data_IF_785456501209
#
_entry.id   IF_785456501209
#
_cell.length_a   1.000
_cell.length_b   1.000
_cell.length_c   1.000
_cell.angle_alpha   90.00
_cell.angle_beta   90.00
_cell.angle_gamma   90.00
#
_symmetry.space_group_name_H-M   'P 1'
#
loop_
_entity.id
_entity.type
_entity.pdbx_description
1 polymer ?
#
# COMPACT_ATOMS: atom_id res chain seq x y z
N UNK A 1 7.43 -29.12 26.69
CA UNK A 1 8.16 -28.75 25.20
C UNK A 1 7.93 -27.17 25.07
N UNK A 2 9.10 -26.33 24.74
CA UNK A 2 8.47 -24.76 24.95
C UNK A 2 8.12 -24.87 23.01
N UNK A 3 6.60 -24.49 23.10
CA UNK A 3 6.41 -24.28 21.74
C UNK A 3 6.65 -22.32 21.47
N UNK A 4 7.78 -22.80 20.85
CA UNK A 4 8.36 -21.70 20.02
C UNK A 4 7.21 -21.64 18.77
N UNK A 5 7.07 -19.88 18.77
CA UNK A 5 6.42 -19.57 17.58
C UNK A 5 7.10 -18.57 16.34
N UNK A 6 6.98 -19.10 15.60
CA UNK A 6 7.81 -18.27 14.09
C UNK A 6 6.69 -17.44 13.92
N UNK A 7 7.54 -16.26 13.67
CA UNK A 7 6.44 -15.04 12.54
C UNK A 7 7.16 -15.31 11.03
N UNK A 8 5.91 -15.88 9.90
CA UNK A 8 6.38 -15.73 8.67
C UNK A 8 6.29 -14.45 7.86
N UNK A 9 6.87 -13.79 7.69
CA UNK A 9 6.50 -13.04 6.88
C UNK A 9 7.33 -12.56 5.51
N UNK A 10 5.93 -12.55 4.55
CA UNK A 10 6.19 -12.02 3.41
C UNK A 10 6.59 -10.45 3.02
N UNK A 11 7.61 -9.85 2.22
CA UNK A 11 7.73 -9.16 2.06
C UNK A 11 9.09 -8.58 2.91
N UNK A 12 9.78 -8.68 3.76
CA UNK A 12 10.35 -8.74 4.69
C UNK A 12 11.75 -7.78 4.00
N UNK A 13 12.01 -7.89 2.81
CA UNK A 13 13.37 -7.00 2.29
C UNK A 13 12.66 -5.49 1.95
N UNK A 14 11.17 -5.50 2.13
CA UNK A 14 10.35 -4.06 2.13
C UNK A 14 10.49 -2.58 2.62
N UNK A 15 10.27 -1.66 2.55
CA UNK A 15 9.92 -0.44 3.82
C UNK A 15 9.20 -0.72 5.04
N UNK A 16 7.78 -1.34 4.54
CA UNK A 16 7.57 -2.36 6.24
C UNK A 16 7.73 -3.51 6.80
N UNK A 17 8.51 -4.00 5.72
CA UNK A 17 8.74 -5.31 6.44
C UNK A 17 9.58 -5.40 7.13
N UNK A 18 11.10 -4.65 6.57
CA UNK A 18 12.38 -4.70 7.30
C UNK A 18 12.52 -3.91 8.46
N UNK A 19 11.22 -2.99 8.85
CA UNK A 19 11.09 -2.53 10.13
C UNK A 19 9.99 -3.70 10.74
N UNK A 20 9.16 -4.16 10.70
CA UNK A 20 8.91 -5.16 11.54
C UNK A 20 9.55 -6.46 11.88
N UNK A 21 10.36 -6.80 10.66
CA UNK A 21 11.75 -7.95 11.16
C UNK A 21 12.30 -7.13 13.02
N UNK A 22 12.98 -5.85 12.46
CA UNK A 22 13.34 -5.05 13.58
C UNK A 22 12.91 -5.78 14.83
N UNK A 23 11.24 -4.72 14.88
CA UNK A 23 10.79 -5.09 15.69
C UNK A 23 10.57 -6.18 16.28
N UNK A 24 10.43 -7.32 15.64
CA UNK A 24 9.94 -8.80 16.21
C UNK A 24 11.40 -9.47 16.45
N UNK A 25 12.75 -8.86 15.89
CA UNK A 25 14.07 -9.48 16.59
C UNK A 25 14.05 -8.66 17.96
N UNK A 26 14.15 -7.36 17.88
CA UNK A 26 14.28 -6.87 19.40
C UNK A 26 12.80 -7.33 20.64
N UNK A 27 12.30 -8.13 20.06
CA UNK A 27 10.83 -8.43 21.25
C UNK A 27 11.94 -10.07 21.24
N UNK A 28 12.88 -10.61 20.71
CA UNK A 28 13.06 -12.12 21.10
C UNK A 28 12.57 -12.54 20.01
N UNK A 29 11.71 -12.54 19.24
CA UNK A 29 10.58 -13.54 17.81
C UNK A 29 11.99 -14.09 17.16
N UNK A 30 11.30 -15.51 16.66
CA UNK A 30 11.79 -15.95 15.75
C UNK A 30 11.33 -15.51 14.28
N UNK A 31 12.17 -15.03 13.40
CA UNK A 31 11.36 -14.64 12.27
C UNK A 31 11.95 -14.96 11.17
N UNK A 32 11.02 -15.75 9.84
CA UNK A 32 11.48 -16.37 8.42
C UNK A 32 10.85 -15.63 7.68
N UNK A 33 11.73 -14.82 6.44
CA UNK A 33 11.16 -14.12 5.70
C UNK A 33 11.83 -14.99 4.31
N UNK A 34 10.18 -14.62 3.35
CA UNK A 34 10.45 -15.32 2.67
C UNK A 34 10.70 -14.17 1.22
N UNK A 35 11.59 -14.68 0.33
CA UNK A 35 12.45 -13.81 -0.16
C UNK A 35 12.49 -14.25 -1.68
N UNK A 36 12.56 -13.59 -3.04
CA UNK A 36 12.32 -13.68 -4.22
C UNK A 36 13.73 -14.18 -4.38
N UNK A 37 13.98 -15.31 -5.50
CA UNK A 37 15.31 -15.48 -6.15
C UNK A 37 15.95 -14.30 -6.69
N UNK A 38 17.22 -14.17 -5.91
CA UNK A 38 17.74 -12.85 -6.54
C UNK A 38 17.30 -11.51 -6.34
N UNK A 39 16.72 -11.62 -5.26
CA UNK A 39 16.50 -9.89 -4.94
C UNK A 39 17.84 -9.67 -4.16
N UNK A 40 18.02 -7.89 -4.42
CA UNK A 40 18.95 -7.66 -4.00
C UNK A 40 18.95 -7.06 -2.92
N UNK A 41 17.67 -6.59 -2.30
CA UNK A 41 17.42 -6.41 -1.61
C UNK A 41 17.40 -6.76 -0.16
N UNK A 42 17.66 -8.16 -0.36
CA UNK A 42 18.06 -9.32 0.89
C UNK A 42 19.46 -8.79 1.88
N UNK A 43 20.03 -8.08 1.23
CA UNK A 43 20.65 -7.12 2.15
C UNK A 43 20.87 -6.19 3.49
N UNK A 44 19.42 -5.98 3.28
CA UNK A 44 18.60 -4.98 4.15
C UNK A 44 17.70 -5.96 5.47
N UNK A 45 17.98 -6.88 4.97
CA UNK A 45 17.02 -8.16 5.88
C UNK A 45 18.34 -8.41 7.01
N UNK A 46 18.10 -8.17 8.27
CA UNK A 46 18.55 -8.55 9.21
C UNK A 46 19.56 -9.84 9.53
N UNK A 47 20.59 -10.42 9.76
CA UNK A 47 21.54 -11.19 9.61
C UNK A 47 20.51 -12.41 10.59
N UNK A 48 19.77 -12.20 11.61
CA UNK A 48 19.37 -12.81 12.59
C UNK A 48 17.77 -13.95 11.97
N UNK A 49 17.39 -13.00 10.85
CA UNK A 49 16.36 -13.13 10.06
C UNK A 49 16.64 -14.74 9.53
N UNK A 50 16.04 -15.64 9.50
CA UNK A 50 15.92 -17.07 8.94
C UNK A 50 15.31 -16.93 6.95
N UNK A 51 16.33 -16.51 6.14
CA UNK A 51 15.56 -16.07 4.94
C UNK A 51 15.44 -17.43 4.00
N UNK A 52 14.30 -17.84 3.26
CA UNK A 52 13.82 -18.92 2.82
C UNK A 52 13.79 -17.95 1.33
N UNK A 53 14.24 -18.49 -0.22
CA UNK A 53 13.48 -18.68 -1.26
C UNK A 53 12.24 -19.35 -1.97
N UNK A 54 11.75 -17.97 -2.53
CA UNK A 54 10.13 -18.52 -3.19
C UNK A 54 9.57 -17.34 -4.02
N UNK A 55 8.79 -17.69 -4.67
CA UNK A 55 7.89 -16.99 -5.17
C UNK A 55 6.14 -16.79 -4.85
N UNK A 56 6.18 -15.75 -4.83
CA UNK A 56 4.19 -15.80 -4.28
C UNK A 56 3.51 -16.15 -5.58
N UNK A 57 3.76 -16.42 -6.77
CA UNK A 57 3.04 -16.57 -7.83
C UNK A 57 3.59 -18.44 -7.74
N UNK A 58 4.37 -19.00 -7.32
CA UNK A 58 4.53 -20.18 -7.33
C UNK A 58 4.18 -20.85 -5.98
N UNK A 59 2.93 -21.61 -6.18
CA UNK A 59 2.72 -22.44 -4.82
C UNK A 59 3.78 -23.47 -4.28
N UNK A 60 4.15 -24.02 -5.09
CA UNK A 60 4.85 -24.94 -4.37
C UNK A 60 6.27 -24.61 -3.99
N UNK A 61 6.81 -23.34 -4.57
CA UNK A 61 7.94 -22.86 -3.86
C UNK A 61 7.56 -22.23 -2.65
N UNK A 62 6.66 -22.41 -1.46
CA UNK A 62 6.27 -21.38 -0.65
C UNK A 62 6.56 -22.81 0.48
N UNK A 63 6.38 -24.16 0.03
CA UNK A 63 6.09 -24.89 0.86
C UNK A 63 7.52 -25.17 2.01
N UNK A 64 8.61 -24.41 1.91
CA UNK A 64 9.79 -24.56 2.58
C UNK A 64 9.57 -23.60 3.43
N UNK A 65 9.03 -22.60 3.59
CA UNK A 65 8.56 -21.21 4.09
C UNK A 65 7.61 -21.77 4.93
N UNK A 66 6.48 -22.35 4.97
CA UNK A 66 5.50 -22.95 5.87
C UNK A 66 5.56 -24.04 6.78
N UNK A 67 7.00 -24.54 5.79
CA UNK A 67 7.30 -25.48 7.02
C UNK A 67 8.25 -25.00 8.59
N UNK A 68 7.49 -25.14 9.71
CA UNK A 68 8.27 -25.42 10.95
C UNK A 68 8.64 -26.94 11.62
N UNK A 69 9.42 -26.60 12.62
CA UNK A 69 10.01 -27.82 13.28
C UNK A 69 8.87 -28.08 14.02
N UNK A 70 8.45 -29.65 14.25
CA UNK A 70 8.24 -30.43 15.01
C UNK A 70 7.42 -29.68 16.50
N UNK A 71 6.56 -29.44 16.69
CA UNK A 71 5.99 -29.11 18.08
C UNK A 71 6.24 -27.48 18.12
N UNK A 72 6.61 -26.55 16.89
CA UNK A 72 6.77 -25.37 17.03
C UNK A 72 5.32 -24.65 16.15
N UNK A 73 4.88 -23.41 16.57
CA UNK A 73 3.62 -22.62 15.67
C UNK A 73 4.25 -21.92 14.59
N UNK A 74 3.51 -21.65 14.01
CA UNK A 74 3.73 -20.16 13.36
C UNK A 74 2.19 -19.22 12.99
N UNK A 75 2.67 -18.23 12.86
CA UNK A 75 2.25 -16.57 12.64
C UNK A 75 2.63 -16.27 11.50
N UNK A 76 1.26 -16.15 10.46
CA UNK A 76 2.05 -14.98 9.17
C UNK A 76 1.53 -13.68 8.75
N UNK A 77 2.76 -12.50 9.22
CA UNK A 77 2.57 -11.20 8.26
C UNK A 77 2.69 -11.36 6.80
N UNK A 78 1.38 -11.20 6.20
CA UNK A 78 1.45 -11.18 4.18
C UNK A 78 1.66 -9.39 4.25
N UNK A 79 3.19 -8.67 3.86
CA UNK A 79 3.21 -7.72 3.37
C UNK A 79 3.50 -7.63 2.18
N UNK A 80 3.96 -8.25 1.10
CA UNK A 80 4.15 -8.79 -0.07
C UNK A 80 3.53 -8.27 -0.85
N UNK A 81 3.81 -7.22 -2.20
CA UNK A 81 2.85 -6.90 -2.92
C UNK A 81 3.54 -5.79 -3.84
N UNK A 82 3.10 -6.21 -5.07
CA UNK A 82 3.70 -4.45 -6.13
C UNK A 82 2.94 -3.64 -5.50
N UNK A 83 3.73 -2.34 -5.72
CA UNK A 83 3.18 -1.26 -5.35
C UNK A 83 3.10 -0.88 -6.76
N UNK A 84 2.12 0.41 -7.21
CA UNK A 84 2.49 0.92 -8.83
C UNK A 84 1.85 2.43 -8.41
N UNK A 85 2.21 3.78 -9.13
CA UNK A 85 1.45 4.56 -9.31
C UNK A 85 0.46 4.61 -11.11
N UNK A 86 1.08 3.52 -11.55
CA UNK A 86 0.45 3.52 -12.88
C UNK A 86 -0.92 3.16 -12.66
N UNK A 87 -1.79 3.72 -13.29
CA UNK A 87 -3.21 3.70 -13.45
C UNK A 87 -3.88 2.54 -13.68
N UNK A 88 -3.34 2.24 -14.86
CA UNK A 88 -3.71 0.95 -16.09
C UNK A 88 -3.47 -0.66 -15.19
N UNK A 89 -4.06 -1.40 -15.74
CA UNK A 89 -4.30 -2.76 -15.42
C UNK A 89 -2.70 -3.04 -15.78
N UNK A 90 -2.38 -4.04 -15.40
CA UNK A 90 -1.02 -4.75 -14.95
C UNK A 90 -1.12 -6.31 -14.70
N UNK A 91 -1.07 -7.44 -15.39
CA UNK A 91 -1.37 -8.70 -15.53
C UNK A 91 -0.50 -9.20 -14.68
N UNK A 92 0.85 -8.73 -14.48
CA UNK A 92 1.63 -8.99 -12.63
C UNK A 92 1.09 -8.59 -11.81
N UNK A 93 1.05 -7.08 -11.80
CA UNK A 93 0.57 -6.85 -10.41
C UNK A 93 -0.69 -8.03 -9.78
N UNK A 94 -1.77 -8.17 -10.70
CA UNK A 94 -2.65 -9.24 -10.38
C UNK A 94 -2.14 -10.39 -10.02
N UNK A 95 -1.26 -11.03 -10.91
CA UNK A 95 -0.38 -12.28 -10.60
C UNK A 95 0.16 -12.21 -8.71
N UNK A 96 0.85 -11.07 -8.74
CA UNK A 96 1.52 -10.78 -7.90
C UNK A 96 0.30 -10.67 -6.59
N UNK A 97 -0.34 -9.54 -6.61
CA UNK A 97 -0.99 -9.16 -5.18
C UNK A 97 -2.17 -10.07 -4.91
N UNK A 98 -2.93 -10.31 -5.93
CA UNK A 98 -4.02 -11.47 -5.92
C UNK A 98 -3.89 -12.91 -6.09
N UNK A 99 -3.18 -13.78 -7.13
CA UNK A 99 -2.83 -14.60 -7.17
C UNK A 99 -1.78 -15.01 -5.93
N UNK A 100 -0.55 -14.42 -5.78
CA UNK A 100 0.09 -14.97 -4.31
C UNK A 100 -0.82 -14.84 -3.07
N UNK A 101 -1.65 -13.80 -2.74
CA UNK A 101 -2.34 -13.86 -1.84
C UNK A 101 -3.27 -15.17 -1.71
N UNK A 102 -3.72 -15.43 -2.54
CA UNK A 102 -4.28 -16.95 -2.72
C UNK A 102 -3.30 -17.72 -2.57
N UNK A 103 -2.61 -17.85 -2.98
CA UNK A 103 -1.26 -19.02 -2.76
C UNK A 103 -0.67 -19.24 -1.14
N UNK A 104 -0.71 -17.84 -0.31
CA UNK A 104 -0.65 -17.70 0.63
C UNK A 104 -1.91 -18.23 1.31
N UNK A 105 -2.82 -17.95 1.25
CA UNK A 105 -4.56 -18.24 1.60
C UNK A 105 -4.46 -19.94 1.84
N UNK A 106 -3.93 -20.44 0.60
CA UNK A 106 -4.21 -21.87 0.75
C UNK A 106 -2.73 -22.60 1.30
N UNK A 107 -1.69 -22.19 1.73
CA UNK A 107 -1.15 -22.71 2.18
C UNK A 107 -1.10 -22.35 3.61
N UNK A 108 -1.58 -21.09 4.26
CA UNK A 108 -2.59 -21.00 5.78
C UNK A 108 -3.20 -22.16 6.20
N UNK A 109 -4.26 -22.58 4.92
CA UNK A 109 -5.39 -23.51 5.36
C UNK A 109 -4.76 -24.94 5.51
N UNK A 110 -3.26 -25.33 5.02
CA UNK A 110 -2.75 -26.68 4.57
C UNK A 110 -1.74 -27.02 5.71
N UNK A 111 -1.75 -25.93 7.07
CA UNK A 111 -0.34 -25.63 7.50
C UNK A 111 -1.04 -25.17 8.63
N UNK A 112 -2.16 -26.09 9.89
CA UNK A 112 -2.72 -25.87 10.78
C UNK A 112 -1.77 -25.60 11.92
N UNK A 113 -0.56 -26.24 11.88
CA UNK A 113 0.36 -24.81 12.65
C UNK A 113 0.31 -23.50 12.83
N UNK A 114 -0.09 -22.79 11.35
CA UNK A 114 -0.10 -21.67 10.83
C UNK A 114 -1.31 -21.05 12.00
N UNK A 115 -1.41 -20.43 13.51
CA UNK A 115 -2.34 -19.97 13.74
C UNK A 115 -3.06 -19.14 13.47
N UNK A 116 -2.46 -17.56 12.63
CA UNK A 116 -2.94 -16.90 12.31
C UNK A 116 -2.12 -16.13 11.27
N UNK A 117 -3.13 -15.66 10.23
CA UNK A 117 -2.50 -14.79 8.97
C UNK A 117 -3.19 -12.93 9.14
N UNK A 118 -2.39 -12.23 9.35
CA UNK A 118 -2.72 -10.99 8.99
C UNK A 118 -1.95 -10.31 7.86
N UNK A 119 -2.97 -10.01 7.36
CA UNK A 119 -2.88 -9.11 6.02
C UNK A 119 -2.77 -7.71 5.83
N UNK A 120 -1.88 -7.44 4.98
CA UNK A 120 -1.51 -6.15 5.14
C UNK A 120 -2.01 -5.97 3.65
N UNK A 121 -3.14 -4.78 3.61
CA UNK A 121 -3.88 -4.40 2.29
C UNK A 121 -3.60 -2.68 2.14
N UNK A 122 -4.08 -2.06 2.23
CA UNK A 122 -4.10 -0.38 1.59
C UNK A 122 -5.36 0.29 1.87
N UNK A 123 -5.30 1.88 2.56
CA UNK A 123 -6.57 2.16 2.46
C UNK A 123 -6.95 2.59 0.87
N UNK A 124 -6.18 2.21 0.31
CA UNK A 124 -6.64 2.10 -1.38
C UNK A 124 -7.68 1.51 -1.61
N UNK A 125 -7.62 0.39 -0.64
CA UNK A 125 -8.60 -1.22 -1.33
C UNK A 125 -10.16 -0.51 -0.15
N UNK A 126 -10.48 0.54 0.48
CA UNK A 126 -11.42 1.02 0.82
C UNK A 126 -11.95 1.63 0.15
N UNK A 127 -13.29 1.91 -0.37
CA UNK A 127 -14.42 2.96 -1.15
C UNK A 127 -13.98 4.28 -0.37
N UNK A 128 -14.26 5.58 -1.33
CA UNK A 128 -14.01 6.78 -0.86
C UNK A 128 -15.57 6.83 -0.07
N UNK A 129 -15.60 8.36 0.66
CA UNK A 129 -16.54 8.82 1.38
C UNK A 129 -16.13 10.50 1.30
N UNK A 130 -17.80 10.99 1.06
CA UNK A 130 -17.58 12.37 0.48
C UNK A 130 -16.86 12.92 1.49
N UNK A 131 -15.87 14.46 0.62
CA UNK A 131 -15.33 14.98 1.95
C UNK A 131 -15.79 15.12 3.16
N UNK A 132 -14.91 15.58 4.13
CA UNK A 132 -15.82 15.82 5.73
C UNK A 132 -16.28 14.42 6.86
N UNK A 133 -16.25 13.42 5.70
CA UNK A 133 -16.43 12.29 6.30
C UNK A 133 -15.81 11.40 6.71
N UNK A 134 -15.37 10.79 7.77
CA UNK A 134 -14.06 9.88 8.37
C UNK A 134 -14.47 8.37 7.41
N UNK A 135 -13.68 8.03 6.79
CA UNK A 135 -13.63 6.72 6.04
C UNK A 135 -13.26 5.37 7.11
N UNK A 136 -13.55 4.33 6.98
CA UNK A 136 -13.55 3.73 8.11
C UNK A 136 -13.65 2.22 7.62
N UNK A 137 -13.20 1.36 8.43
CA UNK A 137 -13.25 0.10 7.84
C UNK A 137 -13.75 -0.72 7.39
N UNK A 138 -13.64 -1.62 6.45
CA UNK A 138 -14.81 -2.38 5.17
C UNK A 138 -15.08 -3.33 5.85
N UNK A 139 -16.25 -3.78 6.17
CA UNK A 139 -16.48 -4.97 7.01
C UNK A 139 -17.86 -5.74 5.61
N UNK A 140 -18.22 -6.92 6.93
CA UNK A 140 -19.72 -7.66 6.16
C UNK A 140 -20.51 -6.75 5.29
N UNK A 141 -21.03 -5.48 5.80
CA UNK A 141 -22.15 -4.74 5.20
C UNK A 141 -21.58 -3.64 4.29
N UNK A 142 -19.95 -3.70 4.15
CA UNK A 142 -19.54 -2.73 3.56
C UNK A 142 -18.60 -3.08 3.18
N UNK A 143 -18.20 -4.57 1.60
CA UNK A 143 -17.38 -4.82 1.44
C UNK A 143 -16.35 -4.33 0.59
N UNK A 144 -15.26 -4.57 0.54
CA UNK A 144 -14.03 -4.01 -0.65
C UNK A 144 -14.28 -4.42 -1.93
N UNK A 145 -15.05 -3.30 -2.75
CA UNK A 145 -15.45 -3.70 -4.03
C UNK A 145 -14.04 -2.81 -4.73
N UNK A 146 -13.45 -3.49 -5.91
CA UNK A 146 -12.58 -3.57 -6.24
C UNK A 146 -13.44 -2.45 -7.81
N UNK A 147 -14.73 -2.43 -8.01
CA UNK A 147 -15.35 -1.13 -8.94
C UNK A 147 -15.15 0.57 -8.25
N UNK A 148 -15.31 0.07 -7.14
CA UNK A 148 -15.69 1.92 -6.00
C UNK A 148 -14.28 2.81 -5.57
N UNK A 149 -13.14 1.52 -6.59
CA UNK A 149 -11.71 2.05 -5.81
C UNK A 149 -10.90 2.06 -7.21
N UNK A 150 -10.17 3.56 -7.05
CA UNK A 150 -9.36 4.04 -8.55
C UNK A 150 -8.21 3.54 -9.14
N UNK A 151 -7.81 3.13 -9.64
CA UNK A 151 -6.57 2.48 -10.38
C UNK A 151 -6.14 1.47 -9.55
N UNK A 152 -5.33 0.81 -10.94
CA UNK A 152 -4.97 -1.11 -10.85
C UNK A 152 -4.51 -1.45 -9.55
N UNK A 153 -3.83 -0.69 -8.70
CA UNK A 153 -3.07 -1.32 -7.12
C UNK A 153 -4.26 -1.23 -5.89
N UNK A 154 -4.95 0.09 -6.44
CA UNK A 154 -6.03 -0.07 -5.40
C UNK A 154 -6.89 -1.40 -5.70
N UNK A 155 -7.41 -1.94 -6.43
CA UNK A 155 -8.28 -2.35 -7.32
C UNK A 155 -8.15 -4.19 -6.94
N UNK A 156 -6.01 -4.38 -7.02
CA UNK A 156 -5.96 -5.44 -6.73
C UNK A 156 -5.66 -5.74 -5.25
N UNK A 157 -5.83 -4.25 -4.02
CA UNK A 157 -5.91 -4.72 -2.93
C UNK A 157 -6.96 -4.49 -2.23
N UNK A 158 -7.85 -4.35 -3.22
CA UNK A 158 -9.33 -4.75 -2.51
C UNK A 158 -9.82 -5.77 -3.32
N UNK A 159 -9.26 -6.40 -4.02
CA UNK A 159 -9.46 -7.60 -4.53
C UNK A 159 -8.84 -8.64 -3.78
N UNK A 160 -7.41 -8.53 -3.64
CA UNK A 160 -7.04 -9.27 -2.78
C UNK A 160 -7.63 -9.21 -0.91
N UNK A 161 -8.38 -8.09 -0.67
CA UNK A 161 -8.69 -8.11 1.04
C UNK A 161 -10.00 -8.54 1.06
N UNK A 162 -10.64 -8.91 -0.24
CA UNK A 162 -11.95 -9.54 0.00
C UNK A 162 -11.49 -11.11 0.17
N UNK A 163 -10.77 -11.31 -0.38
CA UNK A 163 -11.17 -12.88 -1.40
C UNK A 163 -10.52 -13.75 0.35
N UNK A 164 -9.52 -12.25 0.93
CA UNK A 164 -9.40 -12.88 2.13
C UNK A 164 -10.14 -12.07 3.36
N UNK A 165 -11.20 -12.24 3.22
CA UNK A 165 -12.59 -12.37 4.35
C UNK A 165 -13.36 -12.85 3.46
N UNK A 166 -13.50 -13.32 2.76
CA UNK A 166 -14.02 -14.64 2.13
C UNK A 166 -13.79 -15.80 2.32
N UNK A 167 -12.07 -15.97 2.35
CA UNK A 167 -12.09 -17.14 2.85
C UNK A 167 -12.05 -17.20 4.60
N UNK A 168 -11.78 -16.26 5.02
CA UNK A 168 -12.80 -15.93 6.66
C UNK A 168 -13.79 -16.83 6.77
N UNK A 169 -14.44 -16.30 6.04
CA UNK A 169 -16.26 -16.38 6.55
C UNK A 169 -16.92 -17.99 5.88
N UNK A 170 -15.65 -18.58 4.66
CA UNK A 170 -16.09 -19.73 3.84
C UNK A 170 -14.91 -20.76 4.03
N UNK A 171 -13.98 -20.58 4.66
CA UNK A 171 -13.03 -21.43 4.90
C UNK A 171 -12.75 -21.72 6.03
N UNK A 172 -13.40 -21.04 7.02
CA UNK A 172 -12.35 -21.12 7.86
C UNK A 172 -10.98 -20.38 8.47
N UNK A 173 -10.56 -20.12 7.21
CA UNK A 173 -9.11 -19.16 7.72
C UNK A 173 -9.02 -18.20 8.87
N UNK A 174 -8.87 -17.96 9.96
CA UNK A 174 -7.84 -17.52 10.81
C UNK A 174 -7.24 -15.84 10.20
N UNK A 175 -7.89 -14.95 10.29
CA UNK A 175 -7.06 -14.27 9.76
C UNK A 175 -7.74 -12.68 9.83
N UNK A 176 -7.01 -11.30 9.79
CA UNK A 176 -7.49 -10.22 10.02
C UNK A 176 -6.61 -9.25 8.94
N UNK A 177 -7.46 -8.32 9.16
CA UNK A 177 -6.41 -7.54 7.86
C UNK A 177 -6.38 -6.21 8.60
N UNK A 178 -5.29 -5.59 8.38
CA UNK A 178 -4.64 -3.87 8.58
C UNK A 178 -4.86 -3.15 7.09
N UNK A 179 -5.14 -1.89 6.88
CA UNK A 179 -5.38 -0.86 6.02
C UNK A 179 -3.93 0.97 6.25
N UNK A 180 -2.76 -0.06 5.67
CA UNK A 180 -2.22 1.43 5.69
C UNK A 180 -2.47 2.57 4.77
N UNK A 181 -2.13 3.46 5.61
CA UNK A 181 -2.37 4.69 4.93
C UNK A 181 -0.91 4.85 4.06
N UNK A 182 -0.72 5.87 3.20
CA UNK A 182 0.85 6.14 3.13
C UNK A 182 2.01 6.47 4.27
N UNK A 183 2.63 5.49 3.89
CA UNK A 183 3.96 5.20 3.93
C UNK A 183 4.98 6.23 4.60
N UNK A 184 5.62 6.56 5.90
CA UNK A 184 6.85 7.92 5.71
C UNK A 184 7.67 7.09 6.88
N UNK A 185 8.53 7.51 6.86
CA UNK A 185 10.05 7.35 7.86
C UNK A 185 11.51 6.48 7.50
N UNK A 186 12.09 6.33 8.40
CA UNK A 186 13.14 5.46 8.15
C UNK A 186 13.10 4.24 7.66
N UNK A 187 14.41 3.96 6.92
CA UNK A 187 14.73 2.24 6.32
C UNK A 187 13.93 1.91 5.08
N UNK A 188 13.49 3.07 4.18
CA UNK A 188 12.75 2.83 3.09
C UNK A 188 14.02 2.44 1.81
N UNK A 189 15.22 1.53 2.17
CA UNK A 189 16.08 1.58 0.90
C UNK A 189 15.82 1.22 -0.37
N UNK A 190 13.98 1.00 -0.94
CA UNK A 190 14.14 1.00 -2.12
C UNK A 190 13.57 2.42 -2.45
N UNK A 191 13.70 3.56 -1.71
CA UNK A 191 13.14 4.97 -2.47
C UNK A 191 11.75 4.88 -3.03
N UNK A 192 10.89 4.21 -2.34
CA UNK A 192 9.63 4.46 -2.80
C UNK A 192 8.91 5.87 -2.94
N UNK A 193 7.94 6.13 -3.40
CA UNK A 193 7.58 7.10 -3.52
C UNK A 193 6.98 8.54 -2.96
N UNK A 194 6.52 7.92 -1.84
CA UNK A 194 6.75 9.03 -0.39
C UNK A 194 8.15 9.70 0.15
N UNK A 195 9.33 8.64 0.03
CA UNK A 195 10.91 9.35 0.06
C UNK A 195 11.40 9.82 -0.78
N UNK A 196 10.94 9.24 -2.40
CA UNK A 196 11.06 9.75 -3.33
C UNK A 196 11.09 10.99 -3.75
N UNK A 197 9.35 11.85 -3.19
CA UNK A 197 9.09 12.68 -3.39
C UNK A 197 9.58 13.77 -2.18
N UNK A 198 9.98 13.19 -0.90
CA UNK A 198 11.16 14.19 0.12
C UNK A 198 11.95 14.39 -0.16
N UNK A 199 12.79 14.16 -0.96
CA UNK A 199 14.01 13.98 -1.62
C UNK A 199 13.86 15.12 -2.64
N UNK A 200 12.77 15.67 -3.92
CA UNK A 200 12.73 15.75 -4.43
C UNK A 200 12.56 17.33 -4.08
N UNK A 201 11.71 17.10 -3.04
CA UNK A 201 11.82 18.74 -2.31
C UNK A 201 12.69 19.20 -1.47
N UNK A 202 13.49 18.11 -0.73
CA UNK A 202 14.65 18.74 -0.13
C UNK A 202 15.88 19.00 -1.13
N UNK A 203 16.39 18.58 -2.39
CA UNK A 203 16.89 18.40 -3.97
C UNK A 203 16.37 19.84 -4.31
N UNK A 204 15.76 20.65 -3.77
CA UNK A 204 14.74 21.79 -4.40
C UNK A 204 14.58 21.25 -6.27
N UNK A 205 14.10 19.82 -6.63
CA UNK A 205 14.23 19.59 -7.81
C UNK A 205 12.39 19.49 -7.81
N UNK A 206 11.67 20.25 -7.08
CA UNK A 206 10.58 20.26 -7.32
C UNK A 206 9.95 21.68 -7.28
N UNK A 207 9.74 22.17 -8.59
CA UNK A 207 9.42 23.78 -8.73
C UNK A 207 8.14 24.34 -8.19
N UNK A 208 7.28 23.45 -8.32
CA UNK A 208 6.11 23.96 -7.51
C UNK A 208 5.47 22.72 -6.97
N UNK A 209 4.64 23.15 -6.13
CA UNK A 209 3.91 21.86 -5.58
C UNK A 209 2.40 22.04 -6.16
N UNK A 210 1.43 21.02 -5.73
CA UNK A 210 -0.05 21.03 -5.92
C UNK A 210 -1.21 21.31 -4.51
N UNK A 211 -1.81 21.30 -4.93
CA UNK A 211 -3.49 21.73 -3.90
C UNK A 211 -3.51 20.24 -2.81
N UNK A 212 -3.70 20.03 -2.11
CA UNK A 212 -4.46 18.67 -1.71
C UNK A 212 -3.60 17.74 -0.14
N UNK A 213 -4.17 16.93 -0.03
CA UNK A 213 -3.35 16.39 1.30
C UNK A 213 -3.14 14.73 1.42
N UNK A 214 -2.36 14.28 2.03
CA UNK A 214 -1.94 13.15 2.69
C UNK A 214 -2.48 12.68 3.71
N UNK A 215 -2.58 11.16 3.76
CA UNK A 215 -2.57 10.34 5.13
C UNK A 215 -1.30 9.72 5.01
N UNK A 216 -0.24 9.67 5.72
CA UNK A 216 0.94 9.15 6.13
C UNK A 216 0.80 8.98 7.72
N UNK A 217 1.36 7.51 7.67
CA UNK A 217 1.77 7.06 9.07
C UNK A 217 3.41 6.52 9.08
N UNK A 218 4.25 6.88 10.00
CA UNK A 218 5.09 6.10 10.83
C UNK A 218 5.32 5.23 10.08
N UNK A 219 6.34 4.42 9.72
CA UNK A 219 6.57 2.74 9.26
C UNK A 219 6.48 2.12 10.32
N UNK A 220 7.36 2.75 11.84
CA UNK A 220 7.56 2.26 12.76
C UNK A 220 6.04 1.88 13.89
N UNK A 221 5.30 2.90 13.77
CA UNK A 221 4.24 2.34 14.23
C UNK A 221 3.38 2.09 13.85
N UNK A 222 3.54 1.98 11.85
CA UNK A 222 2.71 0.62 11.49
C UNK A 222 3.48 -0.45 11.96
N UNK A 223 4.50 -0.62 11.33
CA UNK A 223 5.33 -2.21 12.25
C UNK A 223 4.90 -2.52 13.41
N UNK A 224 4.56 -1.68 14.67
CA UNK A 224 3.89 -2.17 15.62
C UNK A 224 2.48 -2.56 15.49
N UNK A 225 1.21 -1.58 15.33
CA UNK A 225 -0.17 -1.69 14.59
C UNK A 225 -0.30 -3.14 14.27
N UNK A 226 1.16 -3.60 13.32
CA UNK A 226 1.00 -4.83 12.75
C UNK A 226 1.00 -5.80 13.07
N UNK A 227 2.27 -6.05 14.34
CA UNK A 227 3.22 -6.95 14.84
C UNK A 227 1.23 -7.19 15.96
N UNK A 228 1.23 -6.03 16.81
CA UNK A 228 -0.07 -6.43 17.70
C UNK A 228 -1.16 -6.63 17.12
N UNK A 229 -1.93 -6.73 16.01
CA UNK A 229 -2.61 -7.52 15.26
C UNK A 229 -2.92 -9.22 15.39
N UNK A 230 -1.35 -9.74 14.98
CA UNK A 230 -1.49 -10.60 15.53
C UNK A 230 -2.01 -11.99 16.53
N UNK A 231 -1.90 -10.94 17.94
CA UNK A 231 -2.38 -10.99 18.93
C UNK A 231 -3.57 -10.80 19.28
N UNK A 232 -3.93 -9.46 18.84
CA UNK A 232 -5.05 -8.85 19.48
C UNK A 232 -6.22 -8.66 18.13
N UNK A 233 -5.79 -8.34 17.34
CA UNK A 233 -6.48 -8.09 15.74
C UNK A 233 -7.57 -9.87 15.96
N UNK A 234 -9.25 -9.44 15.78
CA UNK A 234 -10.12 -10.05 15.65
C UNK A 234 -10.00 -10.58 14.30
N UNK A 235 -10.83 -12.00 14.60
CA UNK A 235 -10.74 -12.65 13.27
C UNK A 235 -11.75 -12.30 12.27
N UNK A 236 -11.46 -11.90 11.05
CA UNK A 236 -12.14 -11.65 10.04
C UNK A 236 -12.66 -9.62 10.00
N UNK A 237 -11.88 -9.24 10.91
CA UNK A 237 -12.22 -7.92 11.39
C UNK A 237 -10.47 -6.84 10.57
N UNK A 238 -11.21 -5.90 9.83
CA UNK A 238 -10.42 -4.78 9.19
C UNK A 238 -9.80 -4.10 10.37
N UNK A 239 -8.44 -3.37 9.95
CA UNK A 239 -8.00 -2.13 11.35
C UNK A 239 -7.47 -1.43 10.40
N UNK A 240 -7.52 0.46 10.28
CA UNK A 240 -6.88 0.90 9.28
C UNK A 240 -5.82 1.82 10.78
N UNK A 241 -4.80 1.14 9.77
CA UNK A 241 -3.70 2.23 10.56
C UNK A 241 -2.79 3.45 9.66
N UNK A 242 -3.59 4.58 10.35
CA UNK A 242 -3.07 6.05 9.47
C UNK A 242 -2.94 6.68 10.66
N UNK A 243 -2.93 8.09 10.25
CA UNK A 243 -2.30 9.17 11.14
C UNK A 243 -3.70 10.02 10.62
N UNK A 244 -3.42 11.37 11.27
CA UNK A 244 -3.73 12.68 10.83
C UNK A 244 -3.84 13.17 9.59
N UNK A 245 -4.49 13.68 8.67
CA UNK A 245 -4.18 14.28 7.29
C UNK A 245 -3.26 15.43 7.38
N UNK A 246 -2.42 15.40 6.67
CA UNK A 246 -1.40 16.76 6.07
C UNK A 246 -1.24 17.01 4.98
N UNK A 247 -1.06 18.24 4.59
CA UNK A 247 -1.21 19.05 3.30
C UNK A 247 0.07 18.82 2.86
N UNK A 248 0.33 18.80 1.23
CA UNK A 248 1.99 18.98 0.76
C UNK A 248 2.09 20.31 1.18
N UNK A 249 1.77 21.36 1.15
CA UNK A 249 2.23 22.62 2.18
C UNK A 249 2.79 22.75 3.45
N UNK A 250 1.96 21.51 4.38
CA UNK A 250 2.49 21.58 5.65
C UNK A 250 3.70 20.98 5.68
N UNK A 251 3.92 19.79 4.56
CA UNK A 251 4.82 19.28 4.56
C UNK A 251 6.11 19.47 3.97
N UNK A 252 5.91 20.53 2.79
CA UNK A 252 7.04 21.24 2.78
C UNK A 252 7.86 21.84 4.07
N UNK A 253 6.79 22.86 4.79
CA UNK A 253 6.80 23.77 5.50
C UNK A 253 7.66 23.07 6.67
N UNK A 254 7.49 21.53 6.67
CA UNK A 254 8.09 20.87 8.09
C UNK A 254 9.55 20.69 7.26
N UNK A 255 9.72 20.08 6.18
CA UNK A 255 11.08 19.56 5.56
C UNK A 255 11.47 21.06 5.20
N UNK A 256 11.15 22.05 5.03
CA UNK A 256 12.03 23.37 5.51
C UNK A 256 12.28 23.75 6.28
N UNK A 257 11.15 23.47 7.90
CA UNK A 257 12.22 23.60 9.35
C UNK A 257 13.41 23.06 9.83
N UNK A 258 12.88 21.40 8.77
CA UNK A 258 14.07 20.33 9.23
C UNK A 258 15.61 20.51 8.84
N UNK A 259 14.95 20.94 7.57
CA UNK A 259 16.72 20.99 6.75
C UNK A 259 16.71 21.58 5.73
N UNK A 260 16.25 22.79 5.97
CA UNK A 260 16.28 23.61 5.46
C UNK A 260 15.66 23.57 3.71
N UNK A 261 15.03 22.92 3.08
CA UNK A 261 14.86 22.29 1.78
C UNK A 261 13.94 23.83 1.32
N UNK A 262 14.19 23.85 -0.18
CA UNK A 262 13.72 24.78 -0.61
C UNK A 262 12.29 25.08 -0.28
N UNK A 263 11.51 26.04 -0.03
CA UNK A 263 10.38 26.49 0.28
C UNK A 263 9.56 26.58 -1.27
N UNK A 264 8.46 25.82 -1.55
CA UNK A 264 7.65 25.62 -2.75
C UNK A 264 6.73 27.19 -2.43
N UNK A 265 6.76 28.05 -3.44
CA UNK A 265 6.40 29.50 -3.64
C UNK A 265 4.60 29.23 -3.66
N UNK A 266 4.47 28.59 -4.85
CA UNK A 266 3.39 27.93 -5.49
C UNK A 266 2.83 26.80 -5.42
N UNK A 267 1.37 26.62 -5.10
CA UNK A 267 0.90 25.24 -5.20
C UNK A 267 -0.54 25.43 -6.40
N UNK A 268 -0.26 24.38 -7.46
CA UNK A 268 -1.24 24.15 -8.16
C UNK A 268 -2.55 23.89 -7.56
N UNK A 269 -4.16 24.87 -8.42
CA UNK A 269 -5.28 24.19 -8.16
C UNK A 269 -5.57 22.58 -8.53
N UNK A 270 -6.11 21.84 -7.68
CA UNK A 270 -6.21 20.30 -8.59
C UNK A 270 -6.53 19.94 -10.16
N UNK A 271 -7.26 20.80 -10.13
CA UNK A 271 -8.03 20.92 -11.59
C UNK A 271 -6.92 21.24 -12.43
N UNK A 272 -6.08 22.43 -12.46
CA UNK A 272 -4.89 22.77 -13.31
C UNK A 272 -4.39 21.57 -13.25
N UNK A 273 -3.94 21.19 -12.31
CA UNK A 273 -3.03 20.14 -11.87
C UNK A 273 -3.29 18.55 -12.76
N UNK A 274 -4.59 18.54 -12.65
CA UNK A 274 -5.16 17.12 -13.07
C UNK A 274 -5.11 17.50 -14.77
N UNK A 275 -5.43 18.47 -15.57
CA UNK A 275 -5.25 18.58 -16.85
C UNK A 275 -3.99 18.80 -17.56
N UNK A 276 -2.99 18.97 -16.49
CA UNK A 276 -1.57 19.18 -16.78
C UNK A 276 -0.79 17.68 -16.81
N UNK A 277 -1.42 16.86 -16.08
CA UNK A 277 -1.12 15.55 -15.92
C UNK A 277 -1.30 14.82 -16.76
N UNK A 278 -2.61 15.08 -17.43
CA UNK A 278 -3.24 14.16 -18.45
C UNK A 278 -2.60 14.16 -19.94
N UNK A 279 -1.58 16.05 -19.69
CA UNK A 279 -0.57 16.05 -20.90
C UNK A 279 0.18 15.22 -20.86
N UNK A 280 1.12 15.51 -19.41
CA UNK A 280 2.20 14.53 -19.18
C UNK A 280 2.35 13.07 -19.95
N UNK A 281 1.02 12.68 -19.40
CA UNK A 281 1.12 11.10 -19.93
C UNK A 281 0.97 10.84 -20.81
N UNK A 282 0.18 11.80 -21.76
CA UNK A 282 0.15 11.09 -23.24
C UNK A 282 1.56 11.86 -23.98
N UNK A 283 2.37 12.80 -23.46
CA UNK A 283 4.09 12.75 -23.86
C UNK A 283 4.58 11.64 -23.64
N UNK A 284 4.37 11.28 -21.88
CA UNK A 284 4.65 9.98 -21.80
C UNK A 284 5.01 8.93 -22.60
N UNK A 285 3.30 8.49 -23.22
CA UNK A 285 3.31 7.23 -24.49
C UNK A 285 4.19 7.49 -25.47
N UNK A 286 4.58 8.31 -25.57
CA UNK A 286 5.14 8.90 -26.94
C UNK A 286 6.55 8.69 -26.65
N UNK A 287 7.05 9.10 -25.54
CA UNK A 287 9.04 9.46 -25.20
C UNK A 287 9.18 8.16 -24.78
N UNK A 288 8.27 7.51 -23.93
CA UNK A 288 8.60 6.46 -23.14
C UNK A 288 9.40 6.88 -21.78
N UNK A 289 9.57 7.94 -21.58
CA UNK A 289 9.90 8.36 -20.60
C UNK A 289 8.81 8.27 -19.05
N UNK A 290 9.11 8.09 -18.20
CA UNK A 290 7.89 8.06 -17.05
C UNK A 290 7.59 9.83 -16.70
N UNK A 291 6.36 10.26 -16.66
CA UNK A 291 5.78 11.44 -16.51
C UNK A 291 5.85 11.78 -15.15
N UNK A 292 6.74 13.28 -14.66
CA UNK A 292 7.00 13.89 -13.42
C UNK A 292 5.70 13.87 -12.52
N UNK A 293 4.19 13.71 -13.20
CA UNK A 293 3.30 13.66 -12.52
C UNK A 293 1.98 12.85 -13.60
N UNK A 294 1.33 12.51 -12.66
CA UNK A 294 -0.21 11.66 -13.56
C UNK A 294 -0.81 11.72 -13.05
N UNK A 295 -2.55 11.51 -13.32
CA UNK A 295 -3.59 11.81 -13.26
C UNK A 295 -3.98 11.36 -11.89
N UNK A 296 -3.84 9.73 -11.61
CA UNK A 296 -3.17 9.24 -10.55
C UNK A 296 -2.93 9.86 -8.81
N UNK A 297 -1.40 10.60 -9.57
CA UNK A 297 -1.02 10.90 -8.27
C UNK A 297 -1.78 11.97 -7.80
N UNK A 298 -2.57 13.07 -8.77
CA UNK A 298 -3.37 14.33 -8.28
C UNK A 298 -4.88 13.75 -8.15
N UNK A 299 -5.29 12.44 -8.23
CA UNK A 299 -6.25 12.04 -7.77
C UNK A 299 -6.14 11.38 -5.81
N UNK A 300 -4.92 11.16 -5.71
CA UNK A 300 -4.43 10.57 -4.31
C UNK A 300 -4.02 12.20 -3.26
N UNK A 301 -3.82 13.20 -3.72
CA UNK A 301 -3.95 14.41 -3.11
C UNK A 301 -5.18 14.90 -3.30
N UNK A 302 -5.79 14.71 -3.95
CA UNK A 302 -7.23 15.53 -4.08
C UNK A 302 -8.69 14.19 -3.32
N UNK A 303 -8.43 12.94 -3.09
CA UNK A 303 -9.14 12.27 -2.72
C UNK A 303 -9.20 12.54 -0.96
N UNK A 304 -10.83 12.29 -0.99
CA UNK A 304 -10.68 12.21 0.80
C UNK A 304 -9.16 11.06 1.44
N UNK A 305 -8.62 11.84 2.35
CA UNK A 305 -7.43 11.32 3.23
C UNK A 305 -7.81 11.46 4.52
N UNK A 306 -9.27 11.58 4.85
CA UNK A 306 -9.89 11.47 7.18
C UNK A 306 -10.07 10.34 6.93
N UNK A 307 -9.13 9.42 7.40
CA UNK A 307 -9.48 7.81 8.20
C UNK A 307 -9.84 8.14 9.45
N UNK A 308 -10.94 7.03 10.03
CA UNK A 308 -10.92 6.63 11.60
C UNK A 308 -10.27 5.38 11.51
N UNK A 309 -9.44 5.80 13.07
CA UNK A 309 -8.38 4.70 12.60
C UNK A 309 -8.70 4.46 14.78
N UNK A 310 -10.10 4.97 15.23
CA UNK A 310 -10.04 4.57 16.43
C UNK A 310 -10.64 3.16 16.98
N UNK A 311 -10.58 2.06 15.96
CA UNK A 311 -11.12 1.12 16.22
C UNK A 311 -9.44 0.37 16.39
N UNK A 312 -8.30 0.47 15.94
CA UNK A 312 -7.35 0.39 16.03
C UNK A 312 -6.44 0.58 16.95
N UNK A 313 -6.74 1.91 17.38
CA UNK A 313 -6.53 2.72 18.79
C UNK A 313 -7.03 1.53 19.89
N UNK A 314 -8.30 1.34 20.33
CA UNK A 314 -8.12 0.59 20.78
C UNK A 314 -8.37 -0.75 20.94
N UNK A 315 -8.51 -1.23 20.08
CA UNK A 315 -8.11 -2.79 19.99
C UNK A 315 -6.94 -3.42 20.28
N UNK A 316 -5.81 -2.45 19.01
CA UNK A 316 -4.54 -3.22 19.04
C UNK A 316 -3.19 -2.42 19.98
N UNK A 317 -4.10 -1.23 20.40
CA UNK A 317 -3.22 0.09 21.64
C UNK A 317 -2.24 0.91 20.57
N UNK A 318 -2.86 1.08 19.10
CA UNK A 318 -1.86 1.31 18.14
C UNK A 318 -1.48 3.23 18.47
N UNK A 319 -0.81 3.67 18.28
CA UNK A 319 -0.49 5.17 18.42
C UNK A 319 0.23 5.80 16.87
N UNK A 320 0.03 6.81 17.47
CA UNK A 320 0.91 7.23 15.94
C UNK A 320 1.75 8.98 16.59
N UNK A 321 3.28 8.75 15.98
CA UNK A 321 4.00 10.02 16.03
C UNK A 321 3.64 10.84 15.71
N UNK A 322 3.94 12.50 15.64
CA UNK A 322 3.74 13.88 15.37
C UNK A 322 4.28 12.99 13.13
N UNK A 323 4.09 14.03 12.91
CA UNK A 323 4.99 14.63 11.42
C UNK A 323 6.29 14.99 11.60
N UNK A 324 6.45 15.78 12.83
CA UNK A 324 7.46 16.69 13.09
C UNK A 324 8.54 15.15 13.45
N UNK A 325 8.30 14.73 14.19
CA UNK A 325 9.12 13.08 14.53
C UNK A 325 9.48 12.49 13.54
N UNK A 326 8.49 12.21 12.95
CA UNK A 326 9.11 11.15 11.74
C UNK A 326 9.92 12.01 10.74
N UNK A 327 9.12 13.32 10.29
CA UNK A 327 10.04 13.56 9.34
C UNK A 327 11.32 13.34 9.83
N UNK A 328 11.64 14.04 10.91
CA UNK A 328 13.07 14.62 12.04
C UNK A 328 14.06 13.23 11.39
N UNK A 329 13.39 11.69 11.87
CA UNK A 329 14.48 10.91 11.87
C UNK A 329 14.09 10.07 10.22
N UNK A 330 13.14 10.57 9.60
CA UNK A 330 13.52 10.43 8.15
C UNK A 330 14.82 11.37 7.23
N UNK A 331 14.88 12.00 8.03
CA UNK A 331 15.77 12.96 7.27
C UNK A 331 17.30 13.03 7.77
N UNK A 332 17.44 12.28 9.20
CA UNK A 332 18.43 11.87 9.71
C UNK A 332 18.83 10.35 9.48
N UNK A 333 17.77 9.78 8.76
CA UNK A 333 18.56 8.30 8.25
C UNK A 333 18.90 8.77 6.90
N UNK A 334 18.05 9.58 5.76
CA UNK A 334 18.36 9.96 4.84
C UNK A 334 20.08 10.47 4.38
N UNK A 335 20.55 11.08 5.95
CA UNK A 335 22.11 12.00 5.71
C UNK A 335 22.65 10.53 6.05
N UNK A 336 22.57 9.89 6.91
CA UNK A 336 23.26 8.61 7.90
C UNK A 336 23.46 7.44 5.81
N UNK A 337 22.19 7.21 5.61
CA UNK A 337 22.57 6.52 4.09
C UNK A 337 23.24 7.40 3.04
N UNK A 338 23.72 8.65 3.53
CA UNK A 338 24.20 9.66 1.76
C UNK A 338 23.38 9.75 0.77
N UNK A 339 21.72 9.77 1.15
CA UNK A 339 21.14 10.21 -0.07
C UNK A 339 21.15 12.15 -0.17
N UNK A 340 21.00 12.79 1.19
CA UNK A 340 21.55 14.05 1.02
C UNK A 340 22.42 14.28 2.10
N UNK A 341 23.31 15.53 1.44
CA UNK A 341 24.48 15.90 2.28
C UNK A 341 23.75 16.78 3.85
N UNK A 342 24.79 16.44 4.88
CA UNK A 342 24.09 17.05 6.01
C UNK A 342 23.96 18.23 6.20
N UNK A 343 24.47 19.16 5.16
CA UNK A 343 25.08 21.49 5.19
C UNK A 343 23.66 21.84 5.63
N UNK A 344 22.59 21.23 4.94
CA UNK A 344 21.70 22.73 5.41
C UNK A 344 20.48 21.71 6.40
N UNK A 345 20.83 20.68 7.37
CA UNK A 345 20.04 20.31 8.69
C UNK A 345 20.84 21.18 9.72
N UNK A 346 20.25 22.02 9.64
CA UNK A 346 20.24 23.67 10.99
C UNK A 346 20.57 22.20 12.25
N UNK A 347 21.40 22.34 12.82
CA UNK A 347 21.59 22.54 14.21
C UNK A 347 21.19 23.94 15.15
N UNK A 348 19.79 23.83 14.94
CA UNK A 348 18.75 25.37 15.26
C UNK A 348 17.98 24.84 16.23
N UNK A 349 18.37 25.33 17.60
CA UNK A 349 17.57 26.17 18.63
C UNK A 349 18.57 27.54 18.41
N UNK A 350 18.21 28.17 18.03
CA UNK A 350 18.33 29.67 17.67
C UNK A 350 17.84 30.16 16.50
N UNK A 351 17.15 31.66 17.11
CA UNK A 351 16.43 32.76 16.68
C UNK A 351 16.18 32.96 15.82
N UNK A 352 14.78 33.15 15.44
CA UNK A 352 13.97 34.01 13.95
C UNK A 352 14.05 35.58 14.14
N UNK A 353 15.34 36.10 13.67
CA UNK A 353 15.10 37.64 13.31
C UNK A 353 14.98 37.81 12.15
N UNK A 354 13.47 38.78 11.72
CA UNK A 354 12.88 39.43 10.55
C UNK A 354 14.09 40.09 9.55
N UNK A 355 14.25 40.29 8.22
CA UNK A 355 14.50 40.85 7.64
C UNK A 355 14.88 40.66 6.18
N UNK A 356 14.32 41.07 4.98
CA UNK A 356 14.25 41.85 4.04
C UNK A 356 14.26 40.88 2.45
N UNK A 357 12.77 41.09 2.05
CA UNK A 357 12.68 41.31 0.41
C UNK A 357 14.31 41.57 -0.82
N UNK A 358 14.18 40.55 -0.93
CA UNK A 358 14.97 41.49 -2.32
C UNK A 358 14.05 40.50 -3.97
N UNK A 359 13.55 41.35 -4.53
CA UNK A 359 12.75 41.41 -6.31
C UNK A 359 14.00 40.68 -7.10
N UNK A 360 13.98 40.15 -7.81
CA UNK A 360 14.87 40.13 -9.11
C UNK A 360 14.25 38.67 -9.66
N UNK A 361 13.54 39.24 -10.61
CA UNK A 361 12.56 38.24 -11.60
C UNK A 361 13.43 37.47 -12.69
N UNK A 362 12.84 36.36 -12.90
CA UNK A 362 12.67 36.24 -15.48
C UNK A 362 11.68 35.01 -15.30
N UNK A 363 10.80 36.00 -15.13
CA UNK A 363 9.43 34.96 -15.83
C UNK A 363 9.73 35.27 -17.73
N UNK A 364 9.91 33.76 -18.60
CA UNK A 364 9.21 34.24 -19.49
C UNK A 364 8.35 34.07 -20.04
N UNK A 365 7.34 34.82 -20.40
CA UNK A 365 6.22 34.45 -20.59
C UNK A 365 5.77 33.59 -21.51
N UNK A 366 4.69 31.99 -20.80
CA UNK A 366 4.72 31.03 -21.63
C UNK A 366 3.08 31.77 -22.01
N UNK A 367 2.73 31.53 -23.22
CA UNK A 367 0.98 31.86 -23.60
C UNK A 367 0.52 30.45 -22.85
N UNK A 368 -0.51 30.95 -22.21
CA UNK A 368 -1.42 29.95 -21.38
C UNK A 368 -2.49 30.05 -22.48
N UNK A 369 -2.87 30.51 -23.16
CA UNK A 369 -4.28 30.61 -23.84
C UNK A 369 -4.16 29.70 -24.95
N UNK A 370 -2.96 29.62 -25.99
CA UNK A 370 -2.57 28.79 -26.62
C UNK A 370 -2.28 27.06 -26.65
N UNK A 371 -1.90 26.90 -24.99
CA UNK A 371 -1.99 25.57 -24.59
C UNK A 371 -3.53 25.06 -24.02
N UNK A 372 -3.86 26.04 -23.79
CA UNK A 372 -5.16 25.86 -23.34
C UNK A 372 -6.63 25.07 -24.22
N UNK A 373 -6.55 26.02 -25.22
CA UNK A 373 -7.52 25.50 -26.51
C UNK A 373 -7.40 24.46 -27.14
N UNK A 374 -5.79 23.96 -27.32
CA UNK A 374 -5.42 23.24 -27.70
C UNK A 374 -5.35 21.66 -27.22
N UNK A 375 -5.62 21.83 -25.74
CA UNK A 375 -5.91 20.49 -24.94
C UNK A 375 -7.27 20.32 -24.82
N UNK A 376 -8.30 21.10 -24.83
CA UNK A 376 -9.69 20.90 -24.41
C UNK A 376 -10.97 20.23 -25.41
N UNK A 377 -9.93 19.93 -26.84
CA UNK A 377 -9.81 19.77 -28.28
C UNK A 377 -10.23 18.02 -28.47
N UNK A 378 -8.91 17.82 -27.84
CA UNK A 378 -8.06 16.96 -27.99
C UNK A 378 -8.73 15.43 -26.53
N UNK A 379 -9.13 16.33 -25.44
CA UNK A 379 -9.73 15.59 -24.20
C UNK A 379 -10.72 14.68 -24.39
N UNK A 380 -11.74 15.65 -25.10
CA UNK A 380 -13.49 15.02 -25.37
C UNK A 380 -13.10 14.03 -26.45
N UNK A 381 -12.43 13.58 -27.63
CA UNK A 381 -12.07 12.62 -28.49
C UNK A 381 -11.72 11.46 -27.77
N UNK A 382 -10.87 11.49 -26.73
CA UNK A 382 -9.99 10.50 -26.54
C UNK A 382 -10.90 10.28 -25.11
N UNK A 383 -11.46 11.16 -24.41
CA UNK A 383 -12.61 9.95 -22.93
C UNK A 383 -13.28 8.83 -23.92
N UNK A 384 -13.80 9.07 -25.03
CA UNK A 384 -15.29 8.48 -25.84
C UNK A 384 -14.71 7.07 -25.79
N UNK A 385 -13.30 7.21 -26.58
CA UNK A 385 -12.61 5.78 -27.00
C UNK A 385 -11.80 5.21 -25.65
N UNK A 386 -11.46 5.83 -24.71
CA UNK A 386 -10.88 5.01 -23.54
C UNK A 386 -12.43 4.41 -22.45
N UNK A 387 -13.46 5.33 -22.69
CA UNK A 387 -14.21 4.94 -22.05
C UNK A 387 -15.38 3.52 -22.49
N UNK A 388 -14.71 3.34 -24.09
CA UNK A 388 -15.40 1.91 -24.88
C UNK A 388 -14.61 1.21 -24.59
N UNK A 389 -13.08 1.49 -24.83
CA UNK A 389 -12.01 0.18 -24.48
C UNK A 389 -11.90 -0.06 -23.25
N UNK A 390 -12.05 0.55 -21.79
CA UNK A 390 -11.65 0.18 -20.63
C UNK A 390 -12.86 -1.06 -20.35
N UNK A 391 -14.51 -0.62 -20.63
CA UNK A 391 -15.55 -0.91 -20.21
C UNK A 391 -15.48 -2.59 -20.86
N UNK A 392 -14.93 -3.01 -22.35
CA UNK A 392 -15.02 -4.39 -23.41
C UNK A 392 -13.91 -4.82 -22.53
N UNK A 393 -12.40 -4.28 -22.02
CA UNK A 393 -11.34 -4.81 -21.19
C UNK A 393 -12.30 -5.46 -19.91
N UNK A 394 -12.86 -4.79 -19.48
CA UNK A 394 -13.29 -4.90 -17.64
C UNK A 394 -14.38 -6.41 -17.78
N UNK A 395 -15.55 -6.55 -18.81
CA UNK A 395 -16.04 -7.64 -18.97
C UNK A 395 -15.79 -8.85 -18.83
N UNK A 396 -14.42 -8.49 -19.75
CA UNK A 396 -13.57 -9.96 -20.09
C UNK A 396 -13.19 -10.97 -18.91
N UNK A 397 -12.40 -9.95 -18.33
CA UNK A 397 -11.81 -10.13 -17.37
C UNK A 397 -13.06 -10.17 -16.22
N UNK A 398 -13.74 -9.56 -15.75
CA UNK A 398 -15.20 -10.22 -15.08
C UNK A 398 -15.67 -11.52 -15.47
N UNK A 399 -15.95 -11.72 -16.39
CA UNK A 399 -16.37 -12.72 -16.58
C UNK A 399 -15.33 -14.42 -16.44
N UNK A 400 -14.16 -14.05 -16.81
CA UNK A 400 -13.14 -14.74 -16.42
C UNK A 400 -12.50 -15.28 -14.82
N UNK A 401 -12.90 -14.05 -14.50
CA UNK A 401 -12.63 -14.38 -12.85
C UNK A 401 -13.97 -14.91 -12.10
N UNK A 402 -15.31 -14.81 -12.57
CA UNK A 402 -16.59 -14.83 -12.15
C UNK A 402 -16.13 -16.52 -12.56
N UNK A 403 -16.41 -16.77 -13.38
CA UNK A 403 -15.84 -18.45 -14.08
C UNK A 403 -14.80 -19.23 -13.32
N UNK A 404 -13.42 -18.80 -13.11
CA UNK A 404 -12.81 -19.18 -12.56
C UNK A 404 -12.83 -19.64 -10.58
N UNK A 405 -13.36 -18.50 -10.27
CA UNK A 405 -13.95 -18.56 -8.97
C UNK A 405 -14.64 -19.80 -8.78
N UNK A 406 -16.59 -19.74 -9.46
CA UNK A 406 -17.10 -21.05 -9.51
C UNK A 406 -16.78 -22.45 -9.87
N UNK A 407 -15.87 -22.42 -10.52
CA UNK A 407 -15.10 -23.84 -11.07
C UNK A 407 -14.10 -24.13 -9.87
N UNK A 408 -13.44 -23.22 -9.27
CA UNK A 408 -12.70 -23.68 -7.84
C UNK A 408 -13.73 -23.56 -6.64
N UNK A 409 -15.10 -23.12 -6.29
CA UNK A 409 -15.80 -23.43 -5.45
C UNK A 409 -16.45 -24.56 -5.47
N UNK A 410 -16.81 -25.07 -7.06
CA UNK A 410 -17.16 -26.48 -7.34
C UNK A 410 -16.60 -27.90 -7.20
N UNK A 411 -15.36 -27.30 -7.53
CA UNK A 411 -14.01 -28.20 -7.36
C UNK A 411 -13.71 -28.67 -5.56
N UNK A 412 -13.79 -27.74 -5.10
CA UNK A 412 -13.44 -27.68 -3.68
C UNK A 412 -14.73 -28.49 -2.79
N UNK A 413 -15.84 -27.55 -3.18
CA UNK A 413 -16.97 -28.56 -2.36
C UNK A 413 -17.06 -30.05 -3.22
N UNK A 414 -17.14 -30.47 -4.08
CA UNK A 414 -17.36 -31.51 -4.90
C UNK A 414 -15.51 -32.75 -4.22
N UNK A 415 -14.81 -31.94 -3.82
CA UNK A 415 -13.57 -32.79 -3.39
C UNK A 415 -13.95 -32.83 -1.72
N UNK A 416 -14.03 -31.85 -1.08
CA UNK A 416 -13.88 -31.86 0.63
C UNK A 416 -15.59 -31.70 1.32
N UNK A 417 -16.88 -31.94 0.42
CA UNK A 417 -18.03 -31.12 1.05
C UNK A 417 -18.98 -32.43 0.47
N UNK A 418 -18.88 -32.63 -0.73
CA UNK A 418 -19.82 -33.37 -1.18
C UNK A 418 -20.19 -35.19 -0.72
N UNK A 419 -21.22 -35.13 -0.47
CA UNK A 419 -21.19 -37.02 -0.30
C UNK A 419 -21.25 -37.72 -0.99
N UNK A 420 -20.93 -39.00 -1.41
CA UNK A 420 -20.91 -40.26 -2.40
C UNK A 420 -21.78 -39.86 -3.48
N UNK A 421 -22.00 -39.41 -4.64
CA UNK A 421 -23.40 -39.06 -5.19
C UNK A 421 -24.04 -37.88 -5.27
N UNK A 422 -23.77 -37.06 -4.80
CA UNK A 422 -24.31 -35.79 -4.44
C UNK A 422 -23.37 -34.88 -5.40
N UNK A 423 -24.67 -34.08 -5.47
CA UNK A 423 -23.69 -33.06 -6.94
C UNK A 423 -23.60 -31.49 -6.01
N UNK A 424 -22.88 -30.95 -6.21
CA UNK A 424 -22.28 -29.59 -5.65
C UNK A 424 -23.50 -28.76 -5.27
N UNK A 425 -24.50 -28.48 -6.39
CA UNK A 425 -25.87 -27.93 -5.80
C UNK A 425 -26.49 -28.33 -4.62
N UNK A 426 -26.84 -29.99 -4.90
CA UNK A 426 -27.22 -29.93 -3.60
C UNK A 426 -26.28 -30.42 -1.99
N UNK A 427 -24.92 -30.16 -2.56
CA UNK A 427 -24.57 -30.22 -1.05
C UNK A 427 -24.45 -28.83 -0.78
N UNK A 428 -24.44 -27.76 -1.61
CA UNK A 428 -24.54 -26.21 -1.14
C UNK A 428 -26.17 -25.94 -0.30
N UNK A 429 -27.38 -26.69 -1.22
CA UNK A 429 -27.86 -26.40 -0.59
C UNK A 429 -28.58 -27.29 0.79
N UNK A 430 -27.64 -28.26 1.21
CA UNK A 430 -27.68 -28.86 2.24
C UNK A 430 -26.79 -28.08 3.15
N UNK A 431 -25.73 -27.61 2.82
CA UNK A 431 -25.33 -26.52 4.09
C UNK A 431 -25.66 -25.42 4.40
N UNK A 432 -27.11 -24.66 3.84
CA UNK A 432 -27.54 -23.59 3.58
C UNK A 432 -28.38 -23.69 4.74
N UNK A 433 -29.19 -25.12 5.29
CA UNK A 433 -30.48 -25.61 5.66
C UNK A 433 -29.75 -25.73 7.29
N UNK A 434 -28.57 -25.96 7.69
CA UNK A 434 -28.26 -25.85 8.88
C UNK A 434 -27.52 -24.22 9.47
#
# INVERSE_FOLDING_TARGET
MNNERYYLLTGAAGFLGTNICMQLLEAGCKVRALVLPNDKSVKYIPEQVEVVLGDLTDAASLEPFFTVPEGCTSVIIHCASMVTVNPNYSEKLMAVNVGGTRNIITKVLNHPECEKMVYVSSTGAIPEEPHGVKIREVNKFTPCDPKKVVGAYSQSKATATQMVLDAVSVMGLKACVVHPSGILGPNDHAIGETTGTLLQIIKGEMPMGMQGSFNLCDVRDLAAGTIAAVDKGRIGECYILANKTVTLKEMCDMLHAECNAKQIKFYLPLDLADKIAAGLEKQAEKTGKMPLMTTFSVYNLARNNEFDYSKAENELGYTTRSYQETIHDEVQWMIAEGLIDGTGVTEKHAEITDGQVSEGGFFQEFDVKEAYQSVEDSVVDTYKKIEDGAVSGYKKVENSFVSGYKKMEAAFVRKFLSREGESVEETKKRLSRK
#
